data_IF_830035898927
#
_entry.id   IF_830035898927
#
_cell.length_a   1.000
_cell.length_b   1.000
_cell.length_c   1.000
_cell.angle_alpha   90.00
_cell.angle_beta   90.00
_cell.angle_gamma   90.00
#
_symmetry.space_group_name_H-M   'P 1'
#
loop_
_entity.id
_entity.type
_entity.pdbx_description
1 polymer ?
#
# COMPACT_ATOMS: atom_id res chain seq x y z
N UNK A 1 13.47 -10.51 -8.01
CA UNK A 1 12.15 -9.75 -7.10
C UNK A 1 12.27 -10.69 -6.11
N UNK A 2 12.20 -9.92 -4.53
CA UNK A 2 11.70 -10.63 -3.66
C UNK A 2 10.28 -11.29 -2.92
N UNK A 3 10.45 -11.88 -1.79
CA UNK A 3 8.68 -12.08 -1.74
C UNK A 3 8.39 -10.93 -0.90
N UNK A 4 9.00 -9.73 -0.56
CA UNK A 4 8.04 -8.79 0.51
C UNK A 4 7.60 -7.75 -1.10
N UNK A 5 8.60 -7.63 -2.39
CA UNK A 5 8.24 -7.18 -3.41
C UNK A 5 7.26 -7.85 -4.43
N UNK A 6 6.98 -9.04 -4.36
CA UNK A 6 6.20 -9.96 -5.07
C UNK A 6 5.13 -9.45 -4.69
N UNK A 7 4.66 -9.73 -3.45
CA UNK A 7 3.23 -9.61 -2.49
C UNK A 7 2.86 -8.24 -2.38
N UNK A 8 3.40 -7.08 -2.60
CA UNK A 8 2.99 -5.79 -3.12
C UNK A 8 3.15 -5.59 -4.46
N UNK A 9 3.49 -5.79 -5.45
CA UNK A 9 3.51 -5.98 -6.62
C UNK A 9 1.92 -7.01 -7.00
N UNK A 10 2.09 -7.63 -6.46
CA UNK A 10 0.61 -8.74 -6.58
C UNK A 10 -0.91 -7.80 -5.96
N UNK A 11 -0.59 -7.26 -5.14
CA UNK A 11 -1.67 -6.44 -3.60
C UNK A 11 -1.80 -5.22 -5.00
N UNK A 12 -0.51 -4.16 -5.24
CA UNK A 12 -1.47 -3.13 -6.03
C UNK A 12 -1.58 -3.53 -7.48
N UNK A 13 -1.21 -4.41 -8.43
CA UNK A 13 -2.31 -5.25 -9.38
C UNK A 13 -3.66 -5.27 -9.57
N UNK A 14 -3.86 -6.26 -8.52
CA UNK A 14 -5.10 -6.85 -7.75
C UNK A 14 -5.81 -5.68 -7.12
N UNK A 15 -5.42 -4.51 -6.54
CA UNK A 15 -6.08 -3.23 -6.57
C UNK A 15 -6.67 -2.21 -7.76
N UNK A 16 -5.74 -2.29 -8.36
CA UNK A 16 -6.15 -1.50 -9.91
C UNK A 16 -7.12 -2.50 -10.71
N UNK A 17 -7.20 -3.85 -10.70
CA UNK A 17 -7.96 -4.98 -11.58
C UNK A 17 -9.24 -4.56 -10.74
N UNK A 18 -9.12 -4.05 -9.06
CA UNK A 18 -10.26 -3.95 -8.47
C UNK A 18 -11.60 -3.51 -8.66
N UNK A 19 -11.14 -1.67 -9.41
CA UNK A 19 -11.94 -0.94 -9.72
C UNK A 19 -13.18 -0.79 -10.51
N UNK A 20 -14.32 -0.44 -10.35
CA UNK A 20 -15.50 -0.55 -10.89
C UNK A 20 -15.17 0.30 -12.25
N UNK A 21 -16.23 -0.44 -13.40
CA UNK A 21 -15.70 0.46 -14.61
C UNK A 21 -15.63 1.85 -15.05
N UNK A 22 -17.06 2.45 -13.82
CA UNK A 22 -16.91 3.66 -13.60
C UNK A 22 -16.26 4.82 -12.75
N UNK A 23 -15.23 3.65 -12.13
CA UNK A 23 -13.98 4.17 -11.23
C UNK A 23 -12.71 4.50 -12.47
N UNK A 24 -12.85 3.56 -13.12
CA UNK A 24 -11.71 3.38 -13.72
C UNK A 24 -11.86 4.53 -14.78
N UNK A 25 -12.71 4.53 -15.41
CA UNK A 25 -13.36 5.85 -16.51
C UNK A 25 -12.53 7.39 -15.97
N UNK A 26 -13.48 7.68 -14.35
CA UNK A 26 -13.15 8.60 -14.06
C UNK A 26 -11.97 9.17 -12.95
N UNK A 27 -11.20 7.84 -12.85
CA UNK A 27 -9.76 8.03 -12.54
C UNK A 27 -9.01 7.92 -13.91
N UNK A 28 -9.41 7.66 -14.70
CA UNK A 28 -8.43 7.40 -15.67
C UNK A 28 -7.43 6.41 -15.37
N UNK A 29 -7.35 5.08 -15.09
CA UNK A 29 -6.59 3.82 -13.82
C UNK A 29 -6.13 3.53 -15.49
N UNK A 30 -4.86 3.15 -15.48
CA UNK A 30 -4.36 2.34 -16.30
C UNK A 30 -2.69 1.78 -15.53
N UNK A 31 -2.52 0.16 -16.06
CA UNK A 31 -1.41 -0.24 -15.56
C UNK A 31 -0.39 -0.53 -17.48
N UNK A 32 0.69 -0.71 -16.98
CA UNK A 32 1.69 -0.80 -18.44
C UNK A 32 2.36 -2.17 -17.53
N UNK A 33 1.98 -3.14 -18.37
CA UNK A 33 2.66 -4.71 -17.97
C UNK A 33 4.43 -4.90 -18.51
N UNK A 34 4.92 -5.22 -17.47
CA UNK A 34 6.19 -5.05 -17.79
C UNK A 34 7.05 -6.70 -17.80
N UNK A 35 6.32 -7.43 -17.35
CA UNK A 35 6.45 -8.66 -16.84
C UNK A 35 6.69 -8.90 -14.87
N UNK A 36 7.61 -9.26 -14.96
CA UNK A 36 8.07 -9.39 -13.40
C UNK A 36 7.91 -7.76 -12.74
N UNK A 37 7.81 -6.34 -13.46
CA UNK A 37 7.43 -5.60 -13.15
C UNK A 37 6.11 -4.95 -13.84
N UNK A 38 5.59 -3.63 -12.50
CA UNK A 38 4.49 -2.97 -13.54
C UNK A 38 4.59 -1.46 -13.45
N UNK A 39 4.43 -0.32 -14.07
CA UNK A 39 3.61 0.72 -13.69
C UNK A 39 2.71 1.08 -14.06
N UNK A 40 1.77 1.88 -12.51
CA UNK A 40 0.46 2.16 -12.49
C UNK A 40 0.32 3.55 -12.90
N UNK A 41 -1.16 3.93 -12.72
CA UNK A 41 -1.29 5.18 -13.02
C UNK A 41 -2.90 5.77 -12.86
N UNK A 42 -2.53 6.70 -12.18
CA UNK A 42 -3.66 7.29 -12.31
C UNK A 42 -3.65 8.98 -12.85
N UNK A 43 -4.53 8.92 -14.39
CA UNK A 43 -4.27 9.74 -14.93
C UNK A 43 -5.01 11.40 -14.50
N UNK A 44 -6.45 11.11 -13.85
CA UNK A 44 -7.23 12.54 -13.31
C UNK A 44 -6.48 12.47 -12.74
N UNK A 45 -5.40 12.27 -11.25
CA UNK A 45 -4.31 12.75 -10.32
C UNK A 45 -2.81 12.30 -10.96
N UNK A 46 -2.60 13.64 -11.93
CA UNK A 46 -1.13 13.54 -12.94
C UNK A 46 0.27 13.50 -11.66
N UNK A 47 -0.05 14.00 -9.99
CA UNK A 47 0.77 14.17 -9.37
C UNK A 47 0.92 13.34 -8.21
N UNK A 48 0.14 12.64 -8.22
CA UNK A 48 -0.23 11.39 -7.10
C UNK A 48 0.76 10.53 -7.21
N UNK A 49 2.01 10.62 -6.66
CA UNK A 49 3.12 9.44 -6.66
C UNK A 49 2.53 7.88 -5.98
N UNK A 50 1.65 8.44 -4.93
CA UNK A 50 1.01 6.94 -4.57
C UNK A 50 0.71 6.12 -5.60
N UNK A 51 -0.21 6.13 -6.39
CA UNK A 51 -1.02 5.38 -7.72
C UNK A 51 0.36 5.68 -8.66
N UNK A 52 1.24 6.37 -9.09
CA UNK A 52 1.82 6.86 -10.49
C UNK A 52 2.99 6.50 -9.93
N UNK A 53 2.99 5.07 -9.85
CA UNK A 53 4.76 4.63 -9.92
C UNK A 53 4.82 3.10 -10.42
N UNK A 54 6.49 3.05 -10.36
CA UNK A 54 6.84 1.71 -10.94
C UNK A 54 7.29 0.97 -9.80
N UNK A 55 6.66 -0.62 -9.74
CA UNK A 55 6.97 -1.70 -8.86
C UNK A 55 7.62 -2.78 -9.89
N UNK A 56 8.68 -3.45 -8.78
CA UNK A 56 9.14 -4.68 -9.33
C UNK A 56 10.44 -4.33 -10.40
N UNK A 57 11.11 -3.36 -10.48
CA UNK A 57 12.34 -2.95 -11.31
C UNK A 57 13.58 -3.48 -10.74
N UNK A 58 14.08 -4.54 -10.92
CA UNK A 58 14.72 -4.66 -10.29
C UNK A 58 16.27 -4.37 -11.46
N UNK A 59 16.58 -4.85 -12.37
CA UNK A 59 17.69 -4.56 -13.15
C UNK A 59 17.77 -3.61 -14.42
N UNK A 60 18.83 -3.20 -15.21
CA UNK A 60 18.50 -2.51 -16.09
C UNK A 60 17.50 -1.35 -16.65
N UNK A 61 18.26 -0.65 -17.02
CA UNK A 61 17.36 1.10 -17.88
C UNK A 61 16.63 0.10 -18.83
N UNK A 62 16.73 -1.25 -19.73
CA UNK A 62 16.13 -1.15 -20.79
C UNK A 62 14.21 -1.14 -20.91
N UNK A 63 13.59 -1.28 -19.88
CA UNK A 63 12.20 -0.62 -19.46
C UNK A 63 12.01 1.38 -19.35
N UNK A 64 13.04 1.27 -19.04
CA UNK A 64 12.96 2.87 -18.82
C UNK A 64 12.37 4.17 -19.83
N UNK A 65 13.05 3.92 -20.84
CA UNK A 65 12.36 4.84 -21.87
C UNK A 65 10.89 4.59 -22.22
N UNK A 66 10.53 3.25 -22.07
CA UNK A 66 9.03 2.85 -22.25
C UNK A 66 8.60 3.65 -21.27
N UNK A 67 8.60 3.38 -19.97
CA UNK A 67 8.08 3.67 -19.04
C UNK A 67 8.24 5.29 -18.67
N UNK A 68 8.71 5.92 -19.11
CA UNK A 68 9.03 7.67 -19.71
C UNK A 68 8.22 8.03 -20.60
N UNK A 69 8.14 7.46 -21.58
CA UNK A 69 7.27 7.48 -22.85
C UNK A 69 5.68 6.95 -21.97
N UNK A 70 5.37 6.58 -21.32
CA UNK A 70 3.88 6.23 -21.27
C UNK A 70 3.34 6.84 -20.16
N UNK A 71 4.05 7.47 -19.24
CA UNK A 71 3.75 8.01 -18.03
C UNK A 71 3.69 9.93 -19.11
N UNK A 72 5.02 9.78 -19.90
CA UNK A 72 4.62 11.37 -21.00
C UNK A 72 3.38 11.33 -21.63
N UNK A 73 2.57 10.31 -22.32
CA UNK A 73 1.74 10.04 -22.83
C UNK A 73 0.50 10.61 -22.02
N UNK A 74 0.69 10.09 -20.68
CA UNK A 74 -0.61 10.34 -19.55
C UNK A 74 -0.69 11.47 -18.98
N UNK A 75 0.18 12.37 -19.59
CA UNK A 75 0.85 13.97 -18.86
C UNK A 75 0.84 13.43 -16.76
N UNK A 76 1.32 12.34 -16.66
CA UNK A 76 1.30 12.11 -15.39
C UNK A 76 3.27 12.26 -14.98
N UNK A 77 3.41 13.10 -13.80
CA UNK A 77 4.50 12.51 -12.98
C UNK A 77 4.52 11.03 -12.41
N UNK A 78 5.49 10.32 -12.14
CA UNK A 78 5.89 9.41 -11.65
C UNK A 78 7.02 9.05 -10.47
N UNK A 79 6.81 8.00 -10.19
CA UNK A 79 8.09 7.56 -8.83
C UNK A 79 8.58 5.90 -9.10
N UNK A 80 9.97 5.72 -9.37
CA UNK A 80 10.14 4.01 -9.78
C UNK A 80 11.07 4.04 -8.50
N UNK A 81 10.13 3.00 -7.62
CA UNK A 81 10.42 2.25 -6.35
C UNK A 81 11.02 1.17 -6.36
N UNK A 82 12.57 1.39 -5.86
CA UNK A 82 13.55 0.55 -5.43
C UNK A 82 14.17 0.21 -4.64
N UNK A 83 14.31 -1.04 -3.93
CA UNK A 83 15.57 -1.36 -3.10
C UNK A 83 16.64 -0.28 -2.98
N UNK A 84 16.82 0.00 -1.79
CA UNK A 84 18.38 1.14 -1.73
C UNK A 84 19.67 -0.02 -1.86
N UNK A 85 20.56 0.16 -2.77
CA UNK A 85 21.59 -0.35 -3.17
C UNK A 85 21.70 -1.37 -4.21
N UNK A 86 20.16 -1.49 -5.04
CA UNK A 86 20.02 -1.77 -6.18
C UNK A 86 20.89 -1.28 -6.81
N UNK A 87 21.46 -2.22 -7.91
CA UNK A 87 22.35 -1.64 -9.39
C UNK A 87 21.70 -0.22 -10.35
N UNK A 88 20.20 -0.33 -10.28
CA UNK A 88 19.52 0.28 -10.92
C UNK A 88 19.55 1.71 -10.15
N UNK A 89 20.05 1.98 -8.92
CA UNK A 89 19.98 3.35 -8.44
C UNK A 89 21.22 4.03 -9.17
N UNK A 90 22.40 3.87 -9.59
CA UNK A 90 23.07 4.02 -10.26
C UNK A 90 22.58 4.70 -11.65
N UNK A 91 22.29 3.90 -12.33
CA UNK A 91 21.39 4.30 -13.91
C UNK A 91 20.59 5.31 -13.22
N UNK A 92 19.71 5.49 -12.47
CA UNK A 92 18.56 6.59 -12.37
C UNK A 92 19.56 7.74 -11.86
N UNK A 93 20.42 7.91 -11.22
CA UNK A 93 21.25 8.98 -10.74
C UNK A 93 21.90 9.37 -11.82
N UNK A 94 22.76 8.52 -12.94
CA UNK A 94 23.71 8.96 -14.05
C UNK A 94 22.28 9.81 -15.12
N UNK A 95 20.69 8.97 -15.21
CA UNK A 95 19.96 9.66 -15.98
C UNK A 95 19.21 10.92 -15.05
N UNK A 96 19.52 11.21 -14.04
CA UNK A 96 19.09 12.84 -13.73
C UNK A 96 18.06 12.36 -12.93
N UNK A 97 17.67 11.08 -12.15
CA UNK A 97 16.58 11.19 -11.22
C UNK A 97 16.72 11.33 -9.96
N UNK A 98 15.81 11.84 -9.02
CA UNK A 98 16.01 12.63 -7.50
C UNK A 98 15.54 11.78 -6.97
N UNK A 99 15.79 11.45 -5.55
CA UNK A 99 15.57 10.77 -4.47
C UNK A 99 14.38 11.95 -3.82
N UNK A 100 13.29 10.75 -4.08
CA UNK A 100 11.79 11.62 -3.38
C UNK A 100 11.96 10.64 -1.84
N UNK A 101 10.27 10.26 -1.62
CA UNK A 101 10.61 9.77 0.00
C UNK A 101 11.05 8.31 -0.20
N UNK A 102 11.68 7.85 1.12
CA UNK A 102 11.81 6.71 1.68
C UNK A 102 10.97 5.75 2.35
N UNK A 103 10.76 4.25 1.90
CA UNK A 103 9.92 3.61 2.84
C UNK A 103 11.05 2.40 3.08
N UNK A 104 10.19 2.41 4.67
CA UNK A 104 10.95 0.88 5.07
C UNK A 104 10.30 -0.49 4.89
N UNK A 105 10.64 -1.38 4.12
CA UNK A 105 9.36 -2.25 3.95
C UNK A 105 9.98 -3.46 5.05
N UNK A 106 8.95 -3.83 6.03
CA UNK A 106 9.14 -4.72 7.26
C UNK A 106 8.26 -6.23 6.58
N UNK A 107 9.07 -7.23 7.83
CA UNK A 107 8.25 -8.64 7.40
C UNK A 107 8.03 -9.00 8.95
N UNK A 108 7.51 -9.84 8.78
CA UNK A 108 7.03 -11.20 9.58
C UNK A 108 6.41 -12.13 9.52
N UNK A 109 6.48 -13.43 10.38
CA UNK A 109 5.60 -14.17 10.42
C UNK A 109 4.01 -14.21 10.36
N UNK A 110 3.55 -15.46 10.88
CA UNK A 110 2.00 -14.97 11.15
C UNK A 110 1.60 -15.11 12.79
N UNK A 111 2.53 -15.12 13.78
CA UNK A 111 2.74 -15.71 15.06
C UNK A 111 1.59 -14.87 16.01
N UNK A 112 1.17 -14.58 16.71
CA UNK A 112 0.54 -13.59 17.09
C UNK A 112 1.30 -12.45 17.82
N UNK A 113 0.87 -11.43 17.79
CA UNK A 113 1.64 -9.65 18.22
C UNK A 113 1.01 -9.93 19.16
N UNK A 114 1.60 -9.39 20.46
CA UNK A 114 1.69 -8.80 21.64
C UNK A 114 0.69 -8.63 22.03
N UNK A 115 -0.57 -8.81 23.12
CA UNK A 115 -2.00 -8.46 22.85
C UNK A 115 -1.87 -7.12 23.75
N UNK A 116 -2.15 -6.15 23.15
CA UNK A 116 -2.67 -5.43 23.72
C UNK A 116 -4.00 -4.85 23.69
N UNK A 117 -4.65 -4.60 25.04
CA UNK A 117 -5.66 -4.35 25.61
C UNK A 117 -6.08 -3.28 24.69
N UNK A 118 -7.28 -3.12 23.96
CA UNK A 118 -8.02 -1.71 23.05
C UNK A 118 -9.42 -2.00 23.63
N UNK A 119 -9.82 -0.74 23.82
CA UNK A 119 -11.27 -0.78 23.93
C UNK A 119 -12.13 -0.91 22.73
N UNK A 120 -11.64 -0.82 21.82
CA UNK A 120 -12.24 -0.72 20.10
C UNK A 120 -12.34 -2.18 19.58
N UNK A 121 -13.53 -1.85 19.44
CA UNK A 121 -13.70 -3.13 18.82
C UNK A 121 -13.28 -3.27 17.10
N UNK A 122 -12.75 -4.30 16.62
CA UNK A 122 -12.72 -4.63 15.21
C UNK A 122 -13.19 -5.69 14.33
N UNK A 123 -13.75 -5.45 13.21
CA UNK A 123 -14.06 -6.18 12.06
C UNK A 123 -14.23 -6.35 10.79
N UNK A 124 -14.19 -7.46 10.24
CA UNK A 124 -13.44 -7.82 9.22
C UNK A 124 -15.10 -6.94 8.39
N UNK A 125 -14.64 -6.12 7.58
CA UNK A 125 -16.00 -5.71 6.97
C UNK A 125 -16.27 -6.60 5.55
N UNK A 126 -17.67 -6.76 5.17
CA UNK A 126 -18.27 -7.61 3.94
C UNK A 126 -19.14 -6.69 3.37
N UNK A 127 -19.60 -7.32 2.26
CA UNK A 127 -20.37 -6.38 1.24
C UNK A 127 -21.34 -5.50 1.82
N UNK A 128 -21.88 -5.81 2.93
CA UNK A 128 -23.13 -4.63 3.65
C UNK A 128 -22.54 -3.15 4.06
N UNK A 129 -21.39 -3.58 4.73
CA UNK A 129 -20.48 -2.18 4.92
C UNK A 129 -19.46 -1.90 4.34
N UNK A 130 -19.35 -2.04 3.16
CA UNK A 130 -18.31 -1.82 1.89
C UNK A 130 -18.08 -0.54 1.72
N UNK A 131 -19.42 0.33 1.69
CA UNK A 131 -19.37 1.67 1.55
C UNK A 131 -18.89 2.69 2.58
N UNK A 132 -19.56 2.26 3.40
CA UNK A 132 -19.22 2.57 4.99
C UNK A 132 -17.65 3.04 5.41
N UNK A 133 -16.84 1.56 4.56
CA UNK A 133 -15.54 1.50 4.38
C UNK A 133 -14.94 2.11 3.81
N UNK A 134 -15.13 2.10 2.51
CA UNK A 134 -14.64 2.60 1.43
C UNK A 134 -14.68 4.35 1.56
N UNK A 135 -16.10 4.83 1.96
CA UNK A 135 -15.81 6.41 2.51
C UNK A 135 -15.07 6.48 3.73
N UNK A 136 -14.54 5.67 4.28
CA UNK A 136 -13.72 6.66 5.49
C UNK A 136 -12.21 6.08 5.18
N UNK A 137 -12.05 5.21 4.19
CA UNK A 137 -10.65 5.07 3.52
C UNK A 137 -10.57 6.46 2.80
N UNK A 138 -11.42 6.77 1.42
CA UNK A 138 -11.65 7.73 1.02
C UNK A 138 -11.38 8.85 1.28
N UNK A 139 -11.50 9.27 2.56
CA UNK A 139 -11.21 10.30 3.69
C UNK A 139 -9.93 10.64 3.91
N UNK A 140 -9.14 9.40 4.32
CA UNK A 140 -7.73 8.80 5.30
C UNK A 140 -6.92 9.36 4.13
N UNK A 141 -7.59 9.57 2.57
CA UNK A 141 -6.32 9.65 1.70
C UNK A 141 -6.48 10.94 1.31
N UNK A 142 -7.19 11.87 1.32
CA UNK A 142 -7.55 13.51 1.44
C UNK A 142 -8.76 13.29 -0.47
N UNK A 143 -8.94 12.05 -0.67
CA UNK A 143 -10.00 11.96 -1.98
C UNK A 143 -10.73 11.81 -1.74
N UNK A 144 -11.92 12.38 -2.29
CA UNK A 144 -13.55 12.12 -2.90
C UNK A 144 -14.06 10.88 -3.76
N UNK A 145 -15.32 10.83 -3.74
CA UNK A 145 -16.29 9.74 -4.67
C UNK A 145 -15.41 10.14 -6.32
N UNK A 146 -15.24 8.72 -6.62
CA UNK A 146 -15.53 7.67 -6.67
C UNK A 146 -14.44 7.20 -6.11
N UNK A 147 -13.42 7.52 -5.64
CA UNK A 147 -12.23 6.35 -5.32
C UNK A 147 -12.95 5.45 -3.96
N UNK A 148 -13.74 6.38 -3.09
CA UNK A 148 -14.55 5.51 -1.79
C UNK A 148 -14.83 4.11 -2.62
N UNK A 149 -15.31 3.95 -3.62
CA UNK A 149 -16.27 2.86 -4.24
C UNK A 149 -14.45 1.77 -4.66
N UNK A 150 -13.88 2.40 -5.55
CA UNK A 150 -12.82 1.72 -5.42
C UNK A 150 -12.18 0.83 -4.04
N UNK A 151 -12.42 1.23 -2.70
CA UNK A 151 -11.95 1.01 -2.03
C UNK A 151 -12.71 -0.29 -1.36
N UNK A 152 -14.36 0.32 -1.43
CA UNK A 152 -15.19 -0.53 -1.13
C UNK A 152 -15.29 -1.99 -2.07
N UNK A 153 -15.02 -2.01 -3.46
CA UNK A 153 -15.05 -2.68 -3.90
C UNK A 153 -13.85 -4.54 -3.49
N UNK A 154 -13.12 -3.72 -2.55
CA UNK A 154 -12.27 -4.74 -2.24
C UNK A 154 -12.85 -6.20 -1.05
N UNK A 155 -13.94 -5.25 -0.37
CA UNK A 155 -14.38 -5.99 0.60
C UNK A 155 -14.96 -7.16 -0.08
N UNK A 156 -15.29 -7.51 -1.37
CA UNK A 156 -16.14 -8.87 -1.69
C UNK A 156 -14.62 -9.66 -2.46
N UNK A 157 -13.88 -8.64 -2.54
CA UNK A 157 -12.68 -9.91 -3.59
C UNK A 157 -12.20 -10.95 -2.56
N UNK A 158 -11.89 -11.95 -3.10
CA UNK A 158 -11.83 -13.42 -2.41
C UNK A 158 -10.06 -13.06 -1.87
N UNK A 159 -8.76 -11.88 -2.85
CA UNK A 159 -8.09 -12.13 -1.82
C UNK A 159 -7.62 -10.73 -0.84
N UNK A 160 -8.82 -10.45 -1.02
CA UNK A 160 -8.83 -9.25 -0.03
C UNK A 160 -9.31 -9.22 1.45
N UNK A 161 -8.94 -9.22 2.74
CA UNK A 161 -9.42 -9.03 3.71
C UNK A 161 -9.28 -7.34 4.51
N UNK A 162 -10.90 -6.91 4.09
CA UNK A 162 -10.64 -5.35 4.98
C UNK A 162 -11.23 -5.16 6.42
N UNK A 163 -10.54 -4.76 6.86
CA UNK A 163 -10.93 -4.48 8.60
C UNK A 163 -11.19 -2.57 8.92
N UNK A 164 -12.09 -2.17 10.14
CA UNK A 164 -12.50 -1.41 10.56
C UNK A 164 -12.20 -1.80 12.04
N UNK A 165 -11.78 -0.67 12.68
CA UNK A 165 -11.79 -0.32 13.90
C UNK A 165 -13.05 0.72 14.27
N UNK A 166 -13.85 0.48 15.22
CA UNK A 166 -14.57 1.05 15.97
C UNK A 166 -14.60 1.76 17.37
N UNK A 167 -15.06 2.53 17.54
CA UNK A 167 -15.20 3.52 19.19
C UNK A 167 -17.00 3.58 19.14
N UNK A 168 -16.85 2.27 20.07
CA UNK A 168 -18.96 2.11 19.81
C UNK A 168 -19.25 1.85 18.54
N UNK A 169 -20.18 2.59 17.87
CA UNK A 169 -20.91 2.46 16.57
C UNK A 169 -20.10 3.26 15.45
N UNK A 170 -19.25 4.42 15.87
CA UNK A 170 -18.61 5.09 15.01
C UNK A 170 -16.97 4.36 14.35
N UNK A 171 -17.13 4.34 13.19
CA UNK A 171 -16.07 3.87 12.07
C UNK A 171 -15.11 5.33 12.48
N UNK A 172 -13.65 4.27 12.78
CA UNK A 172 -12.74 5.43 13.43
C UNK A 172 -11.58 5.22 12.49
N UNK A 173 -10.91 3.99 11.96
CA UNK A 173 -10.11 3.41 11.18
C UNK A 173 -10.26 2.15 10.30
N UNK A 174 -9.62 1.82 9.73
CA UNK A 174 -9.55 1.14 8.20
C UNK A 174 -8.49 0.60 8.46
N UNK A 175 -7.96 -0.74 7.87
CA UNK A 175 -7.44 -1.57 7.16
C UNK A 175 -7.06 -2.10 5.87
N UNK A 176 -6.20 -2.50 5.15
CA UNK A 176 -6.70 -3.72 4.35
C UNK A 176 -5.47 -5.07 4.46
N UNK A 177 -5.76 -5.86 4.25
CA UNK A 177 -4.45 -7.08 3.77
C UNK A 177 -5.36 -7.83 2.71
N UNK A 178 -4.29 -7.83 1.61
CA UNK A 178 -4.22 -8.72 0.56
C UNK A 178 -3.11 -10.38 0.68
N UNK A 179 -3.91 -11.24 0.31
CA UNK A 179 -3.37 -12.99 0.69
C UNK A 179 -3.00 -13.46 -0.98
N UNK A 180 -2.12 -13.74 -1.10
CA UNK A 180 -1.73 -14.50 -2.10
C UNK A 180 -0.61 -15.50 -1.97
N UNK A 181 -0.92 -17.00 -2.27
CA UNK A 181 -0.39 -18.19 -1.74
C UNK A 181 -0.02 -18.11 -0.75
N UNK A 182 1.13 -17.74 0.00
CA UNK A 182 1.82 -17.81 1.36
C UNK A 182 2.31 -16.83 1.82
N UNK A 183 1.88 -15.68 0.76
CA UNK A 183 2.44 -14.22 1.34
C UNK A 183 1.12 -13.60 1.77
N UNK A 184 1.15 -12.52 2.33
CA UNK A 184 0.72 -11.63 2.53
C UNK A 184 0.90 -9.75 2.66
N UNK A 185 0.61 -9.03 2.35
CA UNK A 185 0.47 -7.87 2.03
C UNK A 185 -0.47 -6.80 2.77
N UNK A 186 0.05 -5.73 3.76
CA UNK A 186 -0.56 -5.10 4.91
C UNK A 186 -0.66 -3.52 4.42
N UNK A 187 -1.89 -3.50 3.98
CA UNK A 187 -2.07 -1.45 3.85
C UNK A 187 -3.15 -0.97 3.07
N UNK A 188 -3.07 0.22 3.14
CA UNK A 188 -4.54 1.05 3.32
C UNK A 188 -5.04 0.62 4.69
N UNK A 189 -4.24 1.26 5.37
CA UNK A 189 -4.38 1.87 6.94
C UNK A 189 -4.33 2.76 7.26
N UNK A 190 -5.53 3.29 7.73
CA UNK A 190 -5.21 5.07 8.33
C UNK A 190 -6.26 4.96 9.70
N UNK A 191 -6.03 5.87 10.60
CA UNK A 191 -7.35 6.51 11.14
C UNK A 191 -7.87 8.10 11.47
N UNK A 192 -8.94 8.15 11.26
CA UNK A 192 -9.47 9.23 11.17
C UNK A 192 -8.71 10.17 12.42
N UNK A 193 -8.43 11.77 12.34
CA UNK A 193 -7.57 12.51 13.31
C UNK A 193 -7.99 12.74 14.10
N UNK A 194 -9.09 12.74 14.50
CA UNK A 194 -9.46 12.81 15.90
C UNK A 194 -9.56 11.57 16.39
N UNK A 195 -9.72 10.40 16.23
CA UNK A 195 -9.36 9.27 16.76
C UNK A 195 -8.13 8.65 17.10
N UNK A 196 -7.09 9.48 16.47
CA UNK A 196 -5.78 8.97 17.17
C UNK A 196 -5.31 8.94 18.02
N UNK A 197 -4.48 8.19 18.72
CA UNK A 197 -3.79 7.50 20.28
C UNK A 197 -4.56 6.70 20.65
N UNK A 198 -5.60 6.52 20.09
CA UNK A 198 -6.62 5.44 21.12
C UNK A 198 -6.38 4.10 20.79
N UNK A 199 -5.49 3.42 20.05
CA UNK A 199 -5.23 1.45 19.48
C UNK A 199 -5.33 1.15 18.13
N UNK A 200 -5.99 2.26 17.74
CA UNK A 200 -6.81 1.28 16.22
C UNK A 200 -6.08 1.13 15.52
N UNK A 201 -4.75 1.67 15.28
CA UNK A 201 -3.69 0.53 14.24
C UNK A 201 -3.01 -0.59 14.73
N UNK A 202 -2.83 -0.79 16.30
CA UNK A 202 -2.57 -1.55 16.66
C UNK A 202 -3.80 -2.62 16.70
N UNK A 203 -4.64 -2.36 17.06
CA UNK A 203 -6.02 -3.31 17.01
C UNK A 203 -6.24 -3.76 15.60
N UNK A 204 -6.09 -3.50 14.69
CA UNK A 204 -5.88 -3.32 12.88
C UNK A 204 -4.96 -4.36 12.48
N UNK A 205 -3.86 -4.32 12.92
CA UNK A 205 -2.52 -4.92 12.53
C UNK A 205 -2.74 -6.20 13.44
N UNK A 206 -3.56 -6.40 14.27
CA UNK A 206 -3.59 -7.37 15.74
C UNK A 206 -4.78 -8.42 14.63
N UNK A 207 -5.95 -7.78 13.98
CA UNK A 207 -6.83 -8.29 13.73
C UNK A 207 -6.19 -9.15 11.83
N UNK A 208 -5.68 -8.18 11.46
CA UNK A 208 -5.30 -8.71 9.88
C UNK A 208 -4.00 -9.96 10.03
N UNK A 209 -3.06 -9.61 11.18
CA UNK A 209 -1.97 -10.89 11.64
C UNK A 209 -3.00 -12.27 11.45
N UNK A 210 -4.10 -11.97 12.64
CA UNK A 210 -5.11 -13.35 12.71
C UNK A 210 -5.20 -13.56 11.50
N UNK A 211 -6.36 -13.05 10.64
CA UNK A 211 -6.98 -13.36 9.07
C UNK A 211 -5.84 -14.04 8.34
N UNK A 212 -4.25 -13.58 8.13
CA UNK A 212 -3.34 -14.35 7.67
C UNK A 212 -2.92 -15.24 8.28
N UNK A 213 -2.91 -15.32 9.60
CA UNK A 213 -2.83 -17.10 9.41
C UNK A 213 -3.80 -17.88 9.26
N UNK A 214 -5.22 -17.59 9.74
CA UNK A 214 -6.09 -17.95 9.21
C UNK A 214 -6.03 -18.60 7.63
N UNK A 215 -5.84 -18.00 7.43
CA UNK A 215 -5.52 -17.45 5.57
C UNK A 215 -4.32 -19.10 5.23
N UNK A 216 -3.39 -19.44 6.01
CA UNK A 216 -2.71 -19.92 5.92
C UNK A 216 -1.47 -19.00 5.15
N UNK A 217 -1.23 -18.06 5.53
CA UNK A 217 -0.21 -17.24 5.03
C UNK A 217 1.16 -17.50 5.87
N UNK A 218 2.60 -17.76 5.35
CA UNK A 218 3.60 -17.24 6.50
C UNK A 218 4.35 -16.24 6.75
N UNK A 219 5.00 -15.45 5.47
CA UNK A 219 5.04 -14.34 5.98
C UNK A 219 4.16 -13.05 5.29
N UNK A 220 3.97 -12.20 5.93
CA UNK A 220 3.55 -10.70 6.09
C UNK A 220 4.52 -9.66 5.30
N UNK A 221 4.19 -8.43 4.75
CA UNK A 221 4.98 -7.57 4.23
C UNK A 221 3.89 -6.12 4.62
N UNK A 222 5.12 -5.45 4.85
CA UNK A 222 4.04 -4.12 5.41
C UNK A 222 5.39 -3.40 5.16
N UNK A 223 4.66 -1.52 4.78
CA UNK A 223 5.75 -0.30 4.90
C UNK A 223 5.06 0.85 5.52
N UNK A 224 6.42 1.62 5.93
CA UNK A 224 5.41 2.80 6.14
C UNK A 224 6.80 3.79 5.57
N UNK A 225 6.59 5.04 5.71
CA UNK A 225 7.51 6.32 5.45
C UNK A 225 8.50 5.95 6.70
N UNK A 226 9.83 5.97 5.94
CA UNK A 226 11.18 5.95 6.58
C UNK A 226 11.08 6.86 7.89
N UNK A 227 12.33 7.05 8.54
CA UNK A 227 13.10 7.77 9.21
C UNK A 227 13.11 9.06 8.61
N UNK A 228 12.29 9.97 9.33
CA UNK A 228 12.67 11.61 9.23
C UNK A 228 13.67 12.05 9.99
N UNK A 229 15.11 12.38 9.24
CA UNK A 229 16.24 13.10 10.34
C UNK A 229 16.21 11.85 11.73
N UNK A 230 16.30 10.70 10.74
CA UNK A 230 16.99 9.59 11.76
C UNK A 230 15.57 9.37 12.63
N UNK A 231 14.33 9.58 12.89
CA UNK A 231 13.18 9.10 13.77
C UNK A 231 12.03 8.62 13.18
N UNK A 232 11.83 7.54 13.77
CA UNK A 232 10.44 6.65 13.40
C UNK A 232 9.25 7.47 13.88
N UNK A 233 8.59 7.32 12.51
CA UNK A 233 7.46 8.38 12.99
C UNK A 233 6.31 7.16 13.68
N UNK A 234 5.18 7.45 14.05
CA UNK A 234 3.74 6.64 14.50
C UNK A 234 3.75 5.53 14.19
N UNK A 235 3.43 5.37 13.09
CA UNK A 235 2.93 4.18 11.53
C UNK A 235 4.12 3.17 12.01
N UNK A 236 5.60 3.57 12.01
CA UNK A 236 7.09 2.99 11.85
C UNK A 236 6.71 2.24 13.57
N UNK A 237 6.74 3.03 14.18
CA UNK A 237 6.87 2.63 16.03
C UNK A 237 5.61 1.77 16.49
N UNK A 238 4.75 1.29 15.48
CA UNK A 238 3.12 0.95 15.94
C UNK A 238 3.46 -0.68 14.97
N UNK A 239 4.06 -0.47 13.99
CA UNK A 239 4.65 -1.55 13.03
C UNK A 239 5.48 -2.56 13.84
N UNK A 240 6.82 -1.90 14.47
CA UNK A 240 7.55 -2.66 14.90
C UNK A 240 7.23 -3.43 16.75
N UNK A 241 6.10 -2.81 17.57
CA UNK A 241 5.43 -3.12 18.00
C UNK A 241 4.37 -4.21 17.99
N UNK A 242 4.02 -4.54 16.51
CA UNK A 242 3.64 -5.45 16.48
C UNK A 242 4.10 -6.75 15.82
N UNK A 243 5.38 -6.61 16.20
CA UNK A 243 6.48 -7.61 16.11
C UNK A 243 7.06 -8.10 14.51
N UNK A 244 6.95 -6.80 13.89
CA UNK A 244 7.41 -6.29 12.20
C UNK A 244 9.26 -6.44 12.72
N UNK A 245 9.81 -6.96 11.76
CA UNK A 245 11.13 -6.49 11.67
C UNK A 245 11.92 -6.00 10.30
N UNK A 246 12.19 -5.14 10.28
CA UNK A 246 12.89 -3.96 9.87
C UNK A 246 13.46 -5.01 8.37
N UNK A 247 13.49 -4.58 7.00
CA UNK A 247 13.90 -5.90 5.99
C UNK A 247 15.00 -4.98 4.81
N UNK A 248 14.34 -3.58 4.08
CA UNK A 248 15.04 -3.03 3.67
C UNK A 248 14.73 -1.35 3.65
N UNK A 249 15.07 -0.26 3.07
CA UNK A 249 14.60 0.56 2.75
C UNK A 249 14.06 0.01 1.22
N UNK A 250 13.03 0.80 0.71
CA UNK A 250 12.48 1.08 -0.71
C UNK A 250 12.66 2.73 -0.61
N UNK A 251 13.77 3.13 -1.81
CA UNK A 251 13.85 4.79 -2.28
C UNK A 251 12.51 4.96 -3.61
N UNK A 252 12.28 6.27 -3.52
CA UNK A 252 11.43 6.13 -4.57
C UNK A 252 12.28 7.32 -5.65
N UNK A 253 12.61 7.36 -6.68
CA UNK A 253 13.38 7.62 -7.59
C UNK A 253 12.30 8.70 -8.65
N UNK A 254 12.57 9.99 -8.71
CA UNK A 254 11.40 10.73 -9.15
C UNK A 254 12.30 11.73 -10.84
N UNK A 255 11.77 11.34 -11.99
CA UNK A 255 12.40 11.92 -13.11
C UNK A 255 12.86 13.12 -13.13
N UNK A 256 13.73 13.55 -14.33
CA UNK A 256 14.32 14.70 -13.97
C UNK A 256 12.87 15.54 -14.71
N UNK A 257 12.96 16.75 -14.29
CA UNK A 257 11.83 18.23 -14.52
C UNK A 257 11.75 18.59 -16.14
#
# INVERSE_FOLDING_TARGET
MDDLERIELSAVLDFFAAAPPDVLHAFDLAVLDLGDAAAFSIGAHPKMLLFNRVLGLEEGDAALPQIERWFASRGCTFAVSIRTGAVLEGVLDERGYRRGTAFMKFRRGVEQPPVRRSPLRTEQIREERAGDYGTVVAALFGLGSPLDRWFAALCTRARWACFAAFDESRLIGTAAAHFADTLGWLGAAGTLEDARRRGAQAALLAARIRAAGDAGVRLLATETVDRVDGIPGPSFRNVLRAGFEEAYVQQWWLPPE
#
